data_IF_176044484499
#
_entry.id   IF_176044484499
#
_cell.length_a   1.000
_cell.length_b   1.000
_cell.length_c   1.000
_cell.angle_alpha   90.00
_cell.angle_beta   90.00
_cell.angle_gamma   90.00
#
_symmetry.space_group_name_H-M   'P 1'
#
loop_
_entity.id
_entity.type
_entity.pdbx_description
1 polymer ?
#
# COMPACT_ATOMS: atom_id res chain seq x y z
N UNK A 1 -4.02 -2.47 13.14
CA UNK A 1 -3.89 -3.47 12.40
C UNK A 1 -5.56 -4.05 12.43
N UNK A 2 -6.29 -4.30 11.58
CA UNK A 2 -7.45 -4.69 11.47
C UNK A 2 -7.55 -6.42 10.71
N UNK A 3 -8.57 -7.08 11.31
CA UNK A 3 -8.45 -8.38 10.82
C UNK A 3 -9.13 -8.63 9.31
N UNK A 4 -8.66 -9.93 8.43
CA UNK A 4 -9.38 -9.82 7.10
C UNK A 4 -9.98 -11.10 7.13
N UNK A 5 -10.74 -11.59 6.83
CA UNK A 5 -11.26 -13.57 6.86
C UNK A 5 -10.74 -13.79 5.43
N UNK A 6 -10.51 -12.86 4.27
CA UNK A 6 -10.68 -13.26 2.71
C UNK A 6 -9.35 -13.53 3.07
N UNK A 7 -8.27 -12.47 3.57
CA UNK A 7 -6.68 -12.71 4.26
C UNK A 7 -6.32 -14.16 4.71
N UNK A 8 -7.13 -14.22 5.91
CA UNK A 8 -7.36 -15.62 6.63
C UNK A 8 -7.18 -16.96 6.36
N UNK A 9 -8.45 -17.14 5.23
CA UNK A 9 -8.60 -18.02 4.14
C UNK A 9 -7.66 -18.29 3.22
N UNK A 10 -7.17 -17.44 2.19
CA UNK A 10 -5.38 -17.40 1.84
C UNK A 10 -4.46 -17.94 2.51
N UNK A 11 -4.37 -17.46 3.66
CA UNK A 11 -3.68 -18.23 4.72
C UNK A 11 -3.47 -19.82 5.28
N UNK A 12 -4.72 -20.11 5.04
CA UNK A 12 -5.14 -21.20 6.06
C UNK A 12 -4.75 -22.28 4.73
N UNK A 13 -5.62 -22.03 3.45
CA UNK A 13 -5.26 -22.65 2.08
C UNK A 13 -3.84 -23.27 1.91
N UNK A 14 -2.80 -22.02 1.99
CA UNK A 14 -1.56 -22.15 1.66
C UNK A 14 -0.75 -22.73 3.00
N UNK A 15 -1.20 -22.87 4.42
CA UNK A 15 -1.26 -24.05 5.31
C UNK A 15 -1.43 -25.53 5.10
N UNK A 16 -2.43 -25.55 4.06
CA UNK A 16 -3.53 -26.98 3.64
C UNK A 16 -2.31 -27.28 2.94
N UNK A 17 -1.56 -26.81 1.80
CA UNK A 17 -0.71 -26.60 0.39
C UNK A 17 0.55 -27.15 1.47
N UNK A 18 1.34 -26.77 2.14
CA UNK A 18 2.16 -27.02 3.15
C UNK A 18 2.22 -28.14 3.65
N UNK A 19 0.82 -28.91 4.21
CA UNK A 19 0.81 -29.69 4.67
C UNK A 19 1.08 -31.14 3.47
N UNK A 20 0.02 -31.00 2.37
CA UNK A 20 -0.42 -31.72 1.17
C UNK A 20 0.98 -32.06 0.57
N UNK A 21 1.37 -31.25 0.29
CA UNK A 21 2.86 -31.08 -0.51
C UNK A 21 4.09 -31.08 0.26
N UNK A 22 4.12 -31.57 1.74
CA UNK A 22 5.21 -31.69 2.71
C UNK A 22 6.08 -31.06 2.13
N UNK A 23 5.80 -29.41 2.51
CA UNK A 23 7.16 -28.59 2.19
C UNK A 23 6.43 -27.12 3.47
N UNK A 24 7.36 -26.96 3.71
CA UNK A 24 7.63 -25.45 4.79
C UNK A 24 8.20 -24.20 4.21
N UNK A 25 7.19 -23.18 3.63
CA UNK A 25 7.89 -22.28 2.88
C UNK A 25 7.14 -20.58 1.93
N UNK A 26 7.36 -19.87 1.56
CA UNK A 26 6.82 -18.84 1.53
C UNK A 26 6.24 -19.60 -0.14
N UNK A 27 6.87 -20.06 -0.64
CA UNK A 27 6.49 -20.07 -2.41
C UNK A 27 6.30 -21.47 -2.50
N UNK A 28 4.64 -21.78 -2.46
CA UNK A 28 4.13 -22.96 -3.31
C UNK A 28 4.44 -23.45 -4.69
N UNK A 29 4.94 -24.70 -5.03
CA UNK A 29 5.17 -25.09 -6.20
C UNK A 29 3.39 -25.40 -6.94
N UNK A 30 2.29 -25.30 -6.39
CA UNK A 30 1.19 -25.20 -6.88
C UNK A 30 0.07 -23.88 -6.95
N UNK A 31 0.76 -22.94 -5.78
CA UNK A 31 0.16 -21.90 -5.39
C UNK A 31 0.72 -20.44 -6.06
N UNK A 32 2.21 -20.75 -5.94
CA UNK A 32 3.39 -19.61 -5.90
C UNK A 32 3.62 -18.75 -4.76
N UNK A 33 3.96 -17.44 -4.86
CA UNK A 33 4.07 -17.11 -4.22
C UNK A 33 2.94 -15.98 -3.05
N UNK A 34 3.00 -15.51 -2.13
CA UNK A 34 2.23 -14.74 -1.26
C UNK A 34 1.30 -13.75 -2.17
N UNK A 35 1.98 -12.89 -3.06
CA UNK A 35 1.11 -11.89 -4.15
C UNK A 35 0.11 -12.56 -4.83
N UNK A 36 0.68 -13.79 -5.70
CA UNK A 36 -0.05 -14.45 -6.69
C UNK A 36 -1.23 -14.77 -5.83
N UNK A 37 -0.98 -15.82 -4.15
CA UNK A 37 -2.25 -15.80 -3.76
C UNK A 37 -3.46 -14.58 -3.36
N UNK A 38 -2.87 -13.57 -3.07
CA UNK A 38 -3.61 -12.53 -2.95
C UNK A 38 -4.27 -12.20 -4.63
N UNK A 39 -4.13 -12.14 -5.57
CA UNK A 39 -4.23 -11.90 -6.95
C UNK A 39 -5.23 -13.01 -7.00
N UNK A 40 -4.94 -14.53 -7.15
CA UNK A 40 -6.16 -15.44 -7.17
C UNK A 40 -7.12 -15.04 -6.56
N UNK A 41 -7.42 -14.78 -4.84
CA UNK A 41 -8.47 -14.41 -4.15
C UNK A 41 -9.03 -13.05 -4.39
N UNK A 42 -8.53 -12.60 -5.63
CA UNK A 42 -8.93 -10.85 -5.69
C UNK A 42 -8.87 -10.16 -4.52
N UNK A 43 -7.89 -9.99 -3.71
CA UNK A 43 -7.78 -9.57 -2.83
C UNK A 43 -6.58 -8.44 -3.20
N UNK A 44 -6.69 -7.31 -3.31
CA UNK A 44 -5.93 -6.00 -3.66
C UNK A 44 -5.46 -5.52 -2.60
N UNK A 45 -3.78 -5.60 -3.03
CA UNK A 45 -2.97 -5.35 -1.80
C UNK A 45 -1.86 -4.33 -2.78
N UNK A 46 -1.33 -3.27 -1.63
CA UNK A 46 -0.28 -2.48 -1.90
C UNK A 46 1.02 -2.88 -1.18
N UNK A 47 0.75 -3.79 -0.40
CA UNK A 47 2.27 -4.76 0.07
C UNK A 47 1.47 -5.57 0.86
N UNK A 48 1.77 -7.08 0.42
CA UNK A 48 2.04 -8.28 1.31
C UNK A 48 3.49 -8.63 1.77
N UNK A 49 3.25 -9.04 3.12
CA UNK A 49 4.35 -9.48 3.56
C UNK A 49 3.90 -11.30 4.29
N UNK A 50 4.71 -12.19 4.67
CA UNK A 50 3.60 -13.40 5.23
C UNK A 50 5.23 -13.52 5.93
N UNK A 51 4.54 -14.35 7.15
CA UNK A 51 5.15 -14.93 8.17
C UNK A 51 4.68 -16.53 7.86
N UNK A 52 5.67 -17.66 7.79
CA UNK A 52 5.05 -19.09 8.07
C UNK A 52 5.70 -19.85 8.87
N UNK A 53 5.56 -20.68 9.71
CA UNK A 53 6.00 -21.17 10.93
C UNK A 53 4.97 -22.84 11.21
N UNK A 54 5.96 -23.59 11.23
CA UNK A 54 6.03 -25.17 11.50
C UNK A 54 6.11 -25.05 12.96
N UNK A 55 5.69 -25.59 14.07
CA UNK A 55 5.66 -25.86 15.38
C UNK A 55 4.65 -25.89 16.43
N UNK A 56 4.89 -25.89 17.62
CA UNK A 56 3.88 -26.33 18.73
C UNK A 56 2.93 -25.29 19.35
N UNK A 57 1.77 -25.47 19.88
CA UNK A 57 1.13 -24.55 20.28
C UNK A 57 1.43 -22.87 20.07
N UNK A 58 0.69 -22.14 20.40
CA UNK A 58 0.44 -20.95 19.65
C UNK A 58 1.73 -20.32 20.58
N UNK A 59 1.61 -20.13 21.94
CA UNK A 59 3.05 -19.62 22.37
C UNK A 59 4.60 -19.73 21.94
N UNK A 60 4.60 -21.01 21.68
CA UNK A 60 6.35 -21.44 21.06
C UNK A 60 6.25 -21.07 19.42
N UNK A 61 5.24 -21.26 19.11
CA UNK A 61 5.62 -20.62 17.44
C UNK A 61 5.99 -18.95 17.28
N UNK A 62 4.49 -18.19 18.41
CA UNK A 62 4.65 -16.85 18.47
C UNK A 62 6.30 -16.49 18.97
N UNK A 63 6.73 -16.97 19.75
CA UNK A 63 8.01 -16.52 20.32
C UNK A 63 8.79 -17.10 18.74
N UNK A 64 8.94 -18.15 18.38
CA UNK A 64 9.91 -18.82 17.07
C UNK A 64 10.06 -17.11 16.07
N UNK A 65 8.84 -17.29 16.11
CA UNK A 65 8.56 -15.48 14.85
C UNK A 65 9.15 -14.39 15.47
N UNK A 66 9.01 -14.24 16.88
CA UNK A 66 9.44 -12.81 17.14
C UNK A 66 10.78 -12.80 17.53
N UNK A 67 11.16 -14.28 17.66
CA UNK A 67 13.03 -14.27 17.55
C UNK A 67 13.65 -14.13 16.38
N UNK A 68 12.84 -14.51 15.15
CA UNK A 68 13.68 -13.74 13.78
C UNK A 68 13.59 -12.83 13.56
N UNK A 69 14.40 -12.19 13.41
CA UNK A 69 14.47 -10.70 12.62
C UNK A 69 13.66 -10.53 11.58
N UNK A 70 13.64 -11.52 10.63
CA UNK A 70 13.03 -10.88 9.53
C UNK A 70 10.94 -11.38 9.67
N UNK A 71 11.09 -12.36 10.22
CA UNK A 71 9.75 -12.64 10.83
C UNK A 71 8.88 -11.57 11.60
N UNK A 72 9.72 -11.05 12.63
CA UNK A 72 9.40 -9.90 13.63
C UNK A 72 9.21 -8.42 12.75
N UNK A 73 10.21 -8.46 12.07
CA UNK A 73 9.72 -7.01 10.40
C UNK A 73 8.84 -7.16 10.44
N UNK A 74 7.89 -8.09 9.90
CA UNK A 74 6.86 -7.94 9.38
C UNK A 74 6.06 -8.06 10.43
N UNK A 75 5.97 -8.45 11.19
CA UNK A 75 4.61 -7.79 12.64
C UNK A 75 4.87 -6.52 12.75
N UNK A 76 6.31 -6.03 12.90
CA UNK A 76 6.23 -4.74 13.10
C UNK A 76 5.94 -3.65 12.79
N UNK A 77 5.77 -3.95 10.98
CA UNK A 77 5.60 -3.03 9.96
C UNK A 77 5.10 -2.06 9.84
N UNK A 78 5.22 -0.96 9.99
CA UNK A 78 4.12 0.33 9.70
C UNK A 78 3.41 0.59 9.20
N UNK A 79 3.81 -0.36 7.83
CA UNK A 79 3.17 -0.02 6.18
C UNK A 79 2.12 -1.10 5.83
N UNK A 80 1.68 -1.98 6.72
CA UNK A 80 0.61 -3.31 6.66
C UNK A 80 -0.72 -2.57 7.70
N UNK A 81 -1.95 -2.72 7.32
CA UNK A 81 -3.23 -2.25 7.71
C UNK A 81 -3.93 -3.18 8.54
N UNK A 82 -3.51 -4.52 8.14
CA UNK A 82 -4.71 -5.67 7.54
C UNK A 82 -3.71 -6.97 7.91
N UNK A 83 -4.34 -8.22 8.82
CA UNK A 83 -3.77 -9.06 8.97
C UNK A 83 -4.66 -10.62 8.79
N UNK A 84 -4.26 -11.83 8.23
CA UNK A 84 -5.23 -12.70 8.07
C UNK A 84 -4.37 -13.88 8.28
N UNK A 85 -4.99 -14.68 9.46
CA UNK A 85 -4.17 -16.26 10.15
C UNK A 85 -4.63 -17.01 9.74
N UNK A 86 -3.94 -17.84 9.29
CA UNK A 86 -3.99 -19.25 8.94
C UNK A 86 -3.65 -20.15 9.92
N UNK A 87 -4.42 -21.70 10.05
CA UNK A 87 -3.65 -22.67 11.03
C UNK A 87 -4.35 -24.35 10.75
N UNK A 88 -3.22 -25.04 10.93
CA UNK A 88 -3.98 -26.13 9.87
C UNK A 88 -2.76 -27.28 10.66
N UNK A 89 -3.86 -28.44 11.05
CA UNK A 89 -2.78 -29.45 11.94
C UNK A 89 -2.28 -30.41 10.65
N UNK A 90 -0.70 -30.44 10.74
CA UNK A 90 -0.05 -31.89 10.46
C UNK A 90 -0.95 -33.11 10.81
N UNK A 91 -0.09 -34.06 9.69
CA UNK A 91 -0.62 -35.68 10.53
C UNK A 91 0.14 -35.93 12.12
N UNK A 92 -0.01 -36.90 12.89
CA UNK A 92 0.12 -37.13 13.59
C UNK A 92 2.04 -37.82 13.02
N UNK A 93 2.73 -37.52 13.89
CA UNK A 93 4.14 -38.10 13.74
C UNK A 93 4.72 -39.27 14.20
N UNK A 94 3.44 -39.94 14.61
CA UNK A 94 3.82 -41.40 14.85
C UNK A 94 2.50 -42.13 14.76
N UNK A 95 2.48 -43.67 14.99
CA UNK A 95 1.42 -43.95 14.98
C UNK A 95 0.46 -44.21 16.40
N UNK A 96 1.38 -43.67 17.53
CA UNK A 96 0.96 -43.63 18.63
C UNK A 96 -0.66 -42.71 19.01
N UNK A 97 -1.35 -43.27 19.70
CA UNK A 97 -2.91 -42.48 19.62
C UNK A 97 -2.93 -41.23 20.45
N UNK A 98 -1.64 -40.90 21.04
CA UNK A 98 -1.02 -39.49 21.72
C UNK A 98 -0.38 -38.67 20.87
N UNK A 99 0.33 -39.44 19.60
CA UNK A 99 1.33 -38.39 18.80
C UNK A 99 0.87 -37.10 18.76
N UNK A 100 1.93 -36.67 18.30
CA UNK A 100 1.67 -35.12 18.79
C UNK A 100 1.42 -34.46 17.01
N UNK A 101 0.84 -33.62 16.63
CA UNK A 101 0.32 -32.84 15.79
C UNK A 101 1.10 -31.33 15.27
N UNK A 102 2.29 -31.65 14.50
CA UNK A 102 2.88 -30.19 14.29
C UNK A 102 1.43 -29.52 13.86
N UNK A 103 1.18 -28.01 14.00
CA UNK A 103 0.78 -26.95 13.31
C UNK A 103 1.84 -26.08 12.67
N UNK A 104 1.01 -26.32 11.28
CA UNK A 104 1.13 -24.82 10.57
C UNK A 104 0.42 -23.67 10.75
N UNK A 105 1.54 -22.43 10.76
CA UNK A 105 0.99 -21.57 10.70
C UNK A 105 1.59 -20.46 9.69
N UNK A 106 0.09 -19.69 9.02
CA UNK A 106 0.66 -18.67 8.31
C UNK A 106 0.10 -17.15 8.14
N UNK A 107 0.77 -16.45 8.39
CA UNK A 107 0.30 -15.25 8.78
C UNK A 107 0.85 -14.11 7.09
N UNK A 108 -0.85 -13.79 6.94
CA UNK A 108 -0.77 -12.64 6.04
C UNK A 108 -0.91 -11.10 6.67
N UNK A 109 0.10 -10.12 6.28
CA UNK A 109 0.04 -9.17 6.80
C UNK A 109 0.01 -8.07 5.32
N UNK A 110 -0.86 -7.29 5.26
CA UNK A 110 -1.50 -6.73 3.95
C UNK A 110 -1.78 -5.16 4.31
N UNK A 111 -1.31 -4.60 3.33
CA UNK A 111 -2.12 -3.40 3.17
C UNK A 111 -3.47 -3.13 1.83
N UNK A 112 -4.51 -2.80 2.46
CA UNK A 112 -5.18 -2.23 0.96
C UNK A 112 -5.25 -0.92 0.30
N UNK A 113 -5.62 -0.83 -1.12
CA UNK A 113 -5.32 0.34 -1.56
C UNK A 113 -5.84 1.58 -1.08
N UNK A 114 -4.96 2.60 -0.48
CA UNK A 114 -5.60 3.79 0.03
C UNK A 114 -5.12 3.97 1.74
N UNK A 115 -4.72 2.76 2.29
CA UNK A 115 -4.34 2.35 3.53
C UNK A 115 -3.47 2.97 3.95
N UNK A 116 -2.65 3.71 3.05
CA UNK A 116 -1.13 3.94 3.34
C UNK A 116 -1.46 5.71 3.48
N UNK A 117 -2.79 6.26 2.96
CA UNK A 117 -3.09 7.11 2.72
C UNK A 117 -2.83 8.58 4.28
N UNK A 118 -2.13 9.10 4.32
CA UNK A 118 -2.43 9.99 5.78
C UNK A 118 -3.91 10.37 5.43
N UNK A 119 -4.23 11.02 6.40
CA UNK A 119 -5.52 11.68 6.73
C UNK A 119 -5.64 13.03 6.35
N UNK A 120 -4.32 13.91 5.99
CA UNK A 120 -4.03 15.05 5.58
C UNK A 120 -2.87 14.56 4.46
N UNK A 121 -3.44 14.18 3.17
CA UNK A 121 -2.45 13.62 2.20
C UNK A 121 -1.98 14.72 1.50
N UNK A 122 -2.04 15.52 0.95
CA UNK A 122 -1.85 16.71 0.08
C UNK A 122 -0.72 17.47 1.43
N UNK A 123 -0.74 18.08 2.77
CA UNK A 123 0.38 18.30 3.46
C UNK A 123 1.33 17.38 3.79
N UNK A 124 1.07 16.13 4.05
CA UNK A 124 1.96 14.94 4.40
C UNK A 124 2.84 15.06 2.95
N UNK A 125 2.25 14.94 1.59
CA UNK A 125 2.87 14.63 0.18
C UNK A 125 3.96 16.14 0.34
N UNK A 126 3.96 17.29 0.39
CA UNK A 126 4.59 18.66 0.42
C UNK A 126 5.75 18.47 1.16
N UNK A 127 5.38 18.14 2.43
CA UNK A 127 6.69 17.46 3.37
C UNK A 127 7.47 16.51 3.44
N UNK A 128 7.07 15.69 2.42
CA UNK A 128 7.85 14.86 2.55
C UNK A 128 8.77 14.69 0.88
N UNK A 129 7.94 15.25 -0.17
CA UNK A 129 8.86 16.20 -1.35
C UNK A 129 9.62 17.16 -0.56
N UNK A 130 9.62 18.18 -0.08
CA UNK A 130 10.53 18.91 0.05
C UNK A 130 11.59 18.42 0.98
N UNK A 131 11.35 17.44 2.10
CA UNK A 131 11.92 16.76 2.91
C UNK A 131 13.27 16.08 1.63
N UNK A 132 12.99 15.06 0.81
CA UNK A 132 13.39 14.20 -0.35
C UNK A 132 14.28 15.77 -0.79
N UNK A 133 14.24 16.57 -1.58
CA UNK A 133 14.00 17.77 -2.07
C UNK A 133 15.77 18.26 -1.65
N UNK A 134 15.35 18.83 -0.43
CA UNK A 134 16.45 19.01 0.74
C UNK A 134 17.85 17.88 0.63
N UNK A 135 17.59 16.86 0.88
CA UNK A 135 18.33 15.62 1.20
C UNK A 135 18.78 15.55 -0.25
N UNK A 136 18.64 16.12 -1.26
CA UNK A 136 19.56 15.87 -2.73
C UNK A 136 19.91 17.46 -3.02
N UNK A 137 19.67 18.29 -2.00
CA UNK A 137 20.44 19.96 -2.27
C UNK A 137 19.53 20.67 -2.80
N UNK A 138 18.61 20.25 -3.52
CA UNK A 138 17.27 21.18 -3.89
C UNK A 138 16.85 21.95 -2.95
N UNK A 139 16.11 23.14 -3.43
CA UNK A 139 15.43 23.94 -2.42
C UNK A 139 13.72 23.53 -2.28
N UNK A 140 13.37 23.62 -1.44
CA UNK A 140 11.48 23.44 -1.75
C UNK A 140 11.09 23.93 -2.83
N UNK A 141 10.06 23.12 -3.16
CA UNK A 141 8.89 23.52 -4.11
C UNK A 141 8.63 24.83 -4.23
N UNK A 142 7.74 25.69 -5.00
CA UNK A 142 6.68 27.01 -4.68
C UNK A 142 5.10 26.48 -4.54
N UNK A 143 4.96 25.88 -3.51
CA UNK A 143 3.31 25.94 -3.55
C UNK A 143 2.52 26.20 -3.53
N UNK A 144 1.68 26.49 -4.51
CA UNK A 144 0.56 27.43 -4.73
C UNK A 144 -0.41 27.18 -4.53
N UNK A 145 -1.44 27.59 -3.50
CA UNK A 145 -2.59 27.70 -2.59
C UNK A 145 -3.80 27.51 -4.20
N UNK A 146 -3.54 28.62 -4.97
CA UNK A 146 -4.53 28.86 -5.93
C UNK A 146 -4.62 27.29 -6.79
N UNK A 147 -3.61 27.21 -7.12
CA UNK A 147 -3.55 26.06 -8.24
C UNK A 147 -3.40 24.51 -7.48
N UNK A 148 -3.59 24.33 -5.84
CA UNK A 148 -3.71 23.15 -5.81
C UNK A 148 -5.34 23.35 -5.29
N UNK A 149 -5.96 24.29 -5.04
CA UNK A 149 -7.89 23.95 -5.07
C UNK A 149 -8.04 23.75 -6.60
N UNK A 150 -7.46 23.78 -7.64
CA UNK A 150 -7.45 23.57 -9.02
C UNK A 150 -7.60 21.85 -9.17
N UNK A 151 -5.80 21.68 -8.67
CA UNK A 151 -5.83 20.25 -8.79
C UNK A 151 -6.63 19.73 -7.77
N UNK A 152 -7.10 19.86 -6.69
CA UNK A 152 -7.89 19.19 -5.91
C UNK A 152 -9.44 18.51 -6.62
N UNK A 153 -9.70 19.74 -7.31
CA UNK A 153 -11.28 19.57 -8.10
C UNK A 153 -11.27 18.35 -9.08
N UNK A 154 -9.80 18.58 -9.70
CA UNK A 154 -9.07 17.21 -10.86
C UNK A 154 -9.24 15.93 -10.48
N UNK A 155 -8.92 16.05 -8.86
CA UNK A 155 -8.10 14.89 -8.72
C UNK A 155 -10.02 13.98 -7.99
N UNK A 156 -10.71 14.93 -7.56
CA UNK A 156 -12.30 14.81 -6.76
C UNK A 156 -12.99 13.99 -8.17
N UNK A 157 -13.07 15.22 -9.37
CA UNK A 157 -13.70 14.64 -10.28
C UNK A 157 -12.73 12.86 -10.63
N UNK A 158 -11.39 12.92 -10.88
CA UNK A 158 -11.15 11.76 -11.38
C UNK A 158 -10.79 10.35 -10.51
N UNK A 159 -11.41 10.68 -9.02
CA UNK A 159 -11.42 9.41 -8.47
C UNK A 159 -12.98 9.62 -8.23
N UNK A 160 -13.87 10.08 -9.43
CA UNK A 160 -15.21 10.03 -8.96
C UNK A 160 -16.13 10.64 -7.83
N UNK A 161 -15.64 11.03 -6.80
CA UNK A 161 -15.84 12.03 -5.25
C UNK A 161 -15.74 13.00 -5.95
N UNK A 162 -17.40 14.11 -6.13
CA UNK A 162 -17.19 15.23 -5.91
C UNK A 162 -17.25 15.92 -7.75
N UNK A 163 -18.02 16.82 -7.99
CA UNK A 163 -18.64 18.27 -8.77
C UNK A 163 -17.62 17.73 -9.93
N UNK A 164 -18.51 17.08 -11.44
CA UNK A 164 -17.38 17.22 -13.01
C UNK A 164 -17.39 18.65 -12.55
N UNK A 165 -16.12 19.05 -13.20
CA UNK A 165 -15.58 20.28 -14.09
C UNK A 165 -15.58 20.70 -15.55
N UNK A 166 -16.17 20.85 -15.99
CA UNK A 166 -15.69 21.07 -17.27
C UNK A 166 -14.38 21.40 -18.29
N UNK A 167 -13.76 21.51 -19.15
CA UNK A 167 -13.08 21.73 -19.44
C UNK A 167 -12.79 23.15 -19.69
N UNK A 168 -13.91 23.87 -20.22
CA UNK A 168 -14.26 25.36 -20.22
C UNK A 168 -14.26 26.01 -18.76
N UNK A 169 -14.64 25.80 -17.50
CA UNK A 169 -15.05 25.79 -16.19
C UNK A 169 -13.27 25.57 -15.83
N UNK A 170 -12.73 24.85 -15.88
CA UNK A 170 -11.26 24.29 -15.54
C UNK A 170 -10.49 25.50 -16.21
N UNK A 171 -10.26 25.64 -17.38
CA UNK A 171 -9.60 26.99 -18.28
C UNK A 171 -9.92 28.20 -17.51
N UNK A 172 -10.88 28.69 -17.34
CA UNK A 172 -11.57 29.92 -16.72
C UNK A 172 -10.44 30.12 -15.02
N UNK A 173 -10.45 29.32 -14.55
CA UNK A 173 -9.56 28.80 -13.24
C UNK A 173 -8.83 29.05 -13.17
N UNK A 174 -8.20 28.26 -14.15
CA UNK A 174 -6.59 28.50 -14.68
C UNK A 174 -5.91 29.59 -14.57
N UNK A 175 -7.01 30.51 -15.55
CA UNK A 175 -6.55 31.78 -15.65
C UNK A 175 -6.58 32.76 -14.59
N UNK A 176 -7.40 32.39 -13.34
CA UNK A 176 -7.88 32.98 -12.50
C UNK A 176 -6.29 33.12 -11.45
N UNK A 177 -5.62 31.83 -11.81
CA UNK A 177 -4.76 31.76 -11.07
C UNK A 177 -3.04 33.13 -10.89
N UNK A 178 -3.25 33.59 -12.60
CA UNK A 178 -1.90 34.27 -13.37
C UNK A 178 -1.16 33.54 -13.48
N UNK A 179 -1.11 32.50 -13.83
CA UNK A 179 -0.07 31.54 -14.43
C UNK A 179 -0.13 32.05 -16.09
N UNK A 180 1.19 31.49 -17.04
CA UNK A 180 1.21 32.01 -18.16
C UNK A 180 1.43 30.65 -19.19
N UNK A 181 0.99 29.69 -18.37
CA UNK A 181 1.33 28.47 -19.11
C UNK A 181 0.81 27.28 -18.12
N UNK A 182 0.11 26.30 -18.40
CA UNK A 182 -0.09 25.22 -17.03
C UNK A 182 0.01 23.75 -17.66
N UNK A 183 1.09 23.16 -17.13
CA UNK A 183 1.37 21.57 -17.41
C UNK A 183 0.29 20.48 -16.61
N UNK A 184 -0.44 19.45 -16.64
CA UNK A 184 -1.24 18.95 -16.28
C UNK A 184 -0.61 17.32 -15.84
N UNK A 185 -0.31 16.77 -15.17
CA UNK A 185 -0.05 15.59 -14.80
C UNK A 185 -0.92 14.86 -13.87
N UNK A 186 -1.38 13.57 -14.57
CA UNK A 186 -2.69 13.16 -13.52
C UNK A 186 -1.87 11.36 -13.10
N UNK A 187 -1.93 11.35 -11.93
CA UNK A 187 -1.23 9.95 -11.84
C UNK A 187 -2.38 9.21 -11.08
N UNK A 188 -2.60 7.55 -10.85
CA UNK A 188 -3.10 6.76 -10.66
C UNK A 188 -2.55 5.85 -9.33
N UNK A 189 -2.73 5.42 -8.54
CA UNK A 189 -2.28 4.88 -7.87
C UNK A 189 -1.95 5.04 -5.94
N UNK A 190 -1.32 4.68 -5.18
CA UNK A 190 -0.81 4.69 -3.52
C UNK A 190 -0.35 5.52 -3.21
N UNK A 191 -0.58 6.41 -1.94
CA UNK A 191 0.11 7.36 -1.44
C UNK A 191 1.72 7.34 -1.49
N UNK A 192 2.35 6.12 -1.74
CA UNK A 192 3.67 6.01 -1.64
C UNK A 192 4.43 6.03 -2.65
N UNK A 193 3.82 5.51 -3.70
CA UNK A 193 3.90 5.71 -5.53
C UNK A 193 4.11 7.26 -5.70
N UNK A 194 2.89 8.29 -5.26
CA UNK A 194 3.19 9.26 -5.23
C UNK A 194 4.48 9.96 -4.70
N UNK A 195 5.25 9.21 -3.90
CA UNK A 195 6.18 10.15 -3.17
C UNK A 195 7.12 9.99 -4.13
N UNK A 196 7.59 8.59 -4.83
CA UNK A 196 8.90 8.40 -5.01
C UNK A 196 8.60 9.13 -6.78
N UNK A 197 7.78 9.77 -7.46
CA UNK A 197 7.76 10.61 -8.34
C UNK A 197 9.23 11.14 -9.06
N UNK A 198 9.85 11.06 -10.18
CA UNK A 198 11.17 11.41 -10.41
C UNK A 198 10.53 13.50 -10.57
N UNK A 199 9.38 13.45 -11.10
CA UNK A 199 8.97 14.96 -11.21
C UNK A 199 9.50 15.83 -10.29
N UNK A 200 9.34 14.99 -9.01
CA UNK A 200 9.84 15.74 -7.51
C UNK A 200 10.94 17.00 -7.51
N UNK A 201 12.21 16.04 -8.15
CA UNK A 201 13.29 16.30 -8.18
C UNK A 201 13.67 17.18 -9.54
N UNK A 202 13.24 16.92 -10.38
CA UNK A 202 13.21 17.94 -11.79
C UNK A 202 12.55 19.37 -12.03
N UNK A 203 11.35 19.33 -10.78
CA UNK A 203 11.00 20.53 -11.03
C UNK A 203 11.86 21.55 -10.23
N UNK A 204 12.19 23.02 -11.20
CA UNK A 204 12.89 23.99 -11.05
C UNK A 204 12.04 25.11 -9.93
N UNK A 205 12.61 26.21 -9.45
CA UNK A 205 11.76 26.92 -8.20
C UNK A 205 11.69 28.03 -8.65
N UNK A 206 11.20 28.34 -10.39
CA UNK A 206 10.39 29.14 -11.06
C UNK A 206 9.09 28.98 -11.81
N UNK A 207 8.89 27.69 -10.92
CA UNK A 207 7.33 27.05 -10.89
C UNK A 207 6.41 27.38 -10.15
N UNK A 208 5.03 27.75 -10.00
CA UNK A 208 4.24 27.14 -8.77
C UNK A 208 4.11 25.83 -9.40
N UNK A 209 3.48 25.14 -8.02
CA UNK A 209 3.00 23.82 -8.57
C UNK A 209 2.09 23.41 -7.34
N UNK A 210 0.96 23.44 -7.78
CA UNK A 210 -0.46 22.71 -7.07
C UNK A 210 -0.48 21.31 -7.05
N UNK A 211 -1.24 20.73 -6.02
CA UNK A 211 -1.34 19.53 -5.54
C UNK A 211 -2.60 18.89 -5.04
N UNK A 212 -3.41 17.98 -5.59
CA UNK A 212 -4.83 17.36 -5.49
C UNK A 212 -4.72 15.98 -5.12
N UNK A 213 -5.30 15.39 -4.23
CA UNK A 213 -5.39 13.52 -4.03
C UNK A 213 -6.56 13.51 -3.27
N UNK A 214 -7.08 12.59 -4.23
CA UNK A 214 -8.58 12.57 -3.49
C UNK A 214 -8.63 10.42 -4.00
N UNK A 215 -9.18 10.01 -2.97
CA UNK A 215 -9.17 8.66 -2.91
C UNK A 215 -10.19 8.23 -3.51
N UNK A 216 -10.08 7.33 -4.57
CA UNK A 216 -10.95 6.52 -5.77
C UNK A 216 -11.63 5.27 -5.44
N UNK A 217 -11.70 5.13 -3.78
CA UNK A 217 -12.47 3.61 -3.15
C UNK A 217 -10.91 2.52 -3.18
N UNK A 218 -11.76 1.51 -3.40
CA UNK A 218 -10.56 0.45 -3.63
C UNK A 218 -9.71 0.08 -4.83
N UNK A 219 -9.80 1.73 -5.50
CA UNK A 219 -9.05 1.71 -6.76
C UNK A 219 -7.37 2.42 -6.47
N UNK A 220 -7.61 3.05 -5.66
CA UNK A 220 -6.22 3.17 -4.98
C UNK A 220 -6.65 4.83 -4.67
N UNK A 221 -5.51 5.88 -5.02
CA UNK A 221 -6.32 7.51 -5.21
C UNK A 221 -5.49 8.04 -6.14
N UNK A 222 -6.08 9.05 -6.78
CA UNK A 222 -5.84 9.68 -7.65
C UNK A 222 -4.93 11.18 -7.55
N UNK A 223 -4.06 11.01 -7.56
CA UNK A 223 -3.02 12.97 -7.54
C UNK A 223 -3.17 13.18 -8.83
N UNK A 224 -3.09 14.79 -8.79
CA UNK A 224 -3.08 15.77 -9.64
C UNK A 224 -2.17 17.03 -9.36
N UNK A 225 -1.13 16.72 -10.37
CA UNK A 225 -0.17 17.89 -10.13
C UNK A 225 -0.22 18.94 -10.98
N UNK A 226 -0.31 20.23 -11.06
CA UNK A 226 -0.58 21.42 -11.74
C UNK A 226 0.80 21.95 -11.15
N UNK A 227 1.30 22.28 -13.04
CA UNK A 227 2.78 23.60 -12.73
C UNK A 227 2.65 24.89 -13.38
N UNK A 228 3.08 25.39 -12.82
CA UNK A 228 2.62 26.68 -13.54
C UNK A 228 3.89 27.75 -13.85
N UNK A 229 4.21 28.39 -15.04
CA UNK A 229 4.86 29.61 -14.40
C UNK A 229 4.66 31.01 -14.28
#
# INVERSE_FOLDING_TARGET
MAWDDRAAEVARLHGEDMVRSGFVGHVSPNTGDPAARFARAKIRAEVVRENVARGYGPKGIHESLMNSPGHRANVIATDITHVGIGVVFGPPESSAADAPRPVFLTQNFFAKPGASTPDKPVPALRESVDGTRRGAGLPALNWDKALSKLAQLRADAGAGVGPKISDEEFQERAGDTGVRGLSIHQVSGSFRQFLTLDLWTELGTDVRVGIGIAQAGEAGAVMVILVGR
#
